data_IF_865586598745
#
_entry.id   IF_865586598745
#
_cell.length_a   1.000
_cell.length_b   1.000
_cell.length_c   1.000
_cell.angle_alpha   90.00
_cell.angle_beta   90.00
_cell.angle_gamma   90.00
#
_symmetry.space_group_name_H-M   'P 1'
#
loop_
_entity.id
_entity.type
_entity.pdbx_description
1 polymer ?
#
# COMPACT_ATOMS: atom_id res chain seq x y z
N UNK A 1 -0.69 13.36 -3.18
CA UNK A 1 0.59 13.19 -3.91
C UNK A 1 0.29 12.46 -4.74
N UNK A 2 0.01 12.42 -6.27
CA UNK A 2 -0.01 11.87 -7.16
C UNK A 2 1.08 10.21 -6.95
N UNK A 3 0.24 9.23 -6.61
CA UNK A 3 1.66 7.73 -6.40
C UNK A 3 1.70 7.26 -7.83
N UNK A 4 3.43 6.78 -8.08
CA UNK A 4 3.70 6.44 -9.38
C UNK A 4 3.57 5.08 -9.30
N UNK A 5 2.68 4.48 -10.42
CA UNK A 5 1.88 3.19 -10.78
C UNK A 5 3.04 2.84 -11.84
N UNK A 6 3.67 1.45 -11.41
CA UNK A 6 4.76 0.19 -12.37
C UNK A 6 3.92 -0.29 -12.99
N UNK A 7 4.89 -0.72 -14.03
CA UNK A 7 4.04 -1.97 -15.06
C UNK A 7 3.59 -3.30 -14.58
N UNK A 8 4.58 -3.56 -13.13
CA UNK A 8 4.21 -4.62 -12.52
C UNK A 8 2.99 -4.42 -11.21
N UNK A 9 2.76 -3.08 -11.11
CA UNK A 9 1.66 -3.45 -9.99
C UNK A 9 0.70 -3.31 -10.42
N UNK A 10 0.99 -2.47 -12.15
CA UNK A 10 -0.62 -2.58 -12.94
C UNK A 10 -1.08 -4.31 -13.71
N UNK A 11 -0.33 -4.76 -13.68
CA UNK A 11 -0.27 -6.04 -13.80
C UNK A 11 -0.59 -7.01 -12.62
N UNK A 12 -0.10 -6.54 -11.00
CA UNK A 12 -0.83 -7.07 -10.06
C UNK A 12 -2.05 -6.75 -9.58
N UNK A 13 -2.25 -5.88 -10.27
CA UNK A 13 -3.55 -5.08 -9.37
C UNK A 13 -4.84 -5.52 -10.74
N UNK A 14 -4.32 -5.65 -12.30
CA UNK A 14 -5.12 -6.51 -13.02
C UNK A 14 -5.66 -7.91 -12.50
N UNK A 15 -4.77 -8.67 -12.22
CA UNK A 15 -4.73 -10.21 -11.80
C UNK A 15 -5.58 -9.85 -10.88
N UNK A 16 -5.38 -9.09 -9.61
CA UNK A 16 -6.47 -9.40 -8.30
C UNK A 16 -7.79 -8.93 -8.74
N UNK A 17 -8.47 -8.13 -9.72
CA UNK A 17 -9.00 -7.14 -9.84
C UNK A 17 -10.10 -8.82 -11.18
N UNK A 18 -9.06 -9.25 -11.76
CA UNK A 18 -10.26 -10.46 -12.75
C UNK A 18 -10.09 -11.44 -11.60
N UNK A 19 -9.58 -11.98 -11.03
CA UNK A 19 -9.46 -12.95 -9.66
C UNK A 19 -11.21 -12.40 -9.07
N UNK A 20 -10.96 -11.55 -8.46
CA UNK A 20 -12.29 -11.40 -7.98
C UNK A 20 -13.40 -10.90 -8.64
N UNK A 21 -13.33 -10.90 -9.94
CA UNK A 21 -14.15 -10.93 -10.94
C UNK A 21 -14.76 -12.46 -10.81
N UNK A 22 -13.89 -12.98 -11.50
CA UNK A 22 -14.55 -14.19 -11.54
C UNK A 22 -14.76 -15.55 -10.53
N UNK A 23 -14.47 -14.95 -9.54
CA UNK A 23 -14.92 -15.60 -8.11
C UNK A 23 -16.71 -14.97 -8.02
N UNK A 24 -16.62 -14.54 -8.02
CA UNK A 24 -18.01 -13.41 -8.43
C UNK A 24 -19.00 -14.06 -9.80
N UNK A 25 -18.36 -14.70 -10.27
CA UNK A 25 -18.91 -15.41 -11.94
C UNK A 25 -19.29 -14.39 -12.75
N UNK A 26 -18.91 -13.11 -12.26
CA UNK A 26 -19.25 -11.35 -13.06
C UNK A 26 -18.33 -11.47 -14.64
N UNK A 27 -18.83 -11.00 -15.79
CA UNK A 27 -18.40 -11.07 -16.93
C UNK A 27 -17.92 -9.42 -17.19
N UNK A 28 -16.70 -9.40 -17.79
CA UNK A 28 -16.20 -7.69 -18.02
C UNK A 28 -17.40 -6.73 -18.94
N UNK A 29 -18.43 -7.39 -19.33
CA UNK A 29 -19.23 -6.35 -19.57
C UNK A 29 -20.21 -5.69 -18.70
N UNK A 30 -20.51 -6.75 -17.80
CA UNK A 30 -21.41 -6.65 -16.06
C UNK A 30 -20.57 -5.24 -15.73
N UNK A 31 -19.05 -5.70 -15.51
CA UNK A 31 -18.22 -4.94 -14.61
C UNK A 31 -18.47 -3.60 -15.25
N UNK A 32 -18.31 -3.57 -16.87
CA UNK A 32 -18.62 -2.19 -17.36
C UNK A 32 -19.80 -1.17 -17.40
N UNK A 33 -20.90 -2.21 -17.55
CA UNK A 33 -22.29 -1.51 -17.12
C UNK A 33 -22.43 -0.97 -15.41
N UNK A 34 -22.18 -1.49 -14.72
CA UNK A 34 -21.90 -1.17 -13.14
C UNK A 34 -21.44 -0.07 -13.01
N UNK A 35 -19.73 0.21 -13.89
CA UNK A 35 -19.49 1.52 -13.69
C UNK A 35 -19.68 2.37 -14.65
N UNK A 36 -20.89 2.23 -15.91
CA UNK A 36 -21.10 3.31 -16.76
C UNK A 36 -22.66 3.70 -15.72
N UNK A 37 -23.43 2.62 -14.70
CA UNK A 37 -24.27 3.30 -14.04
C UNK A 37 -23.90 4.09 -12.63
N UNK A 38 -23.14 3.84 -12.44
CA UNK A 38 -22.06 4.77 -11.31
C UNK A 38 -21.77 6.17 -11.40
N UNK A 39 -21.33 5.86 -12.79
CA UNK A 39 -21.19 7.26 -13.48
C UNK A 39 -21.94 8.49 -13.55
N UNK A 40 -23.23 7.60 -14.16
CA UNK A 40 -24.52 8.45 -14.40
C UNK A 40 -25.16 8.61 -13.42
N UNK A 41 -24.72 7.80 -12.21
CA UNK A 41 -25.71 8.44 -10.70
C UNK A 41 -25.17 9.61 -9.52
N UNK A 42 -23.94 10.08 -10.31
CA UNK A 42 -23.53 11.20 -9.17
C UNK A 42 -22.89 10.81 -8.75
N UNK A 43 -22.45 9.33 -7.91
CA UNK A 43 -21.52 9.24 -6.84
C UNK A 43 -20.05 8.72 -7.21
N UNK A 44 -19.19 9.17 -8.55
CA UNK A 44 -18.34 9.41 -9.46
C UNK A 44 -17.78 10.04 -10.23
N UNK A 45 -17.04 10.39 -10.51
CA UNK A 45 -16.42 10.65 -11.60
C UNK A 45 -16.43 10.19 -12.65
N UNK A 46 -17.06 11.22 -13.91
CA UNK A 46 -17.35 10.62 -15.01
C UNK A 46 -16.14 9.47 -15.70
N UNK A 47 -16.64 8.36 -15.68
CA UNK A 47 -15.31 7.11 -16.47
C UNK A 47 -16.05 6.97 -17.81
N UNK A 48 -15.32 7.28 -18.74
CA UNK A 48 -15.20 6.63 -20.03
C UNK A 48 -14.78 5.47 -20.27
N UNK A 49 -15.83 4.27 -20.35
CA UNK A 49 -15.36 2.75 -19.65
C UNK A 49 -16.28 2.14 -21.25
N UNK A 50 -15.39 1.65 -22.05
CA UNK A 50 -15.54 0.85 -23.03
C UNK A 50 -15.26 -0.83 -23.00
N UNK A 51 -16.11 -1.57 -23.65
CA UNK A 51 -15.99 -3.43 -23.86
C UNK A 51 -14.93 -3.61 -23.77
N UNK A 52 -13.44 -2.74 -24.08
CA UNK A 52 -11.96 -3.52 -23.68
C UNK A 52 -11.51 -2.26 -22.38
N UNK A 53 -11.93 -1.69 -21.98
CA UNK A 53 -11.47 -0.72 -20.94
C UNK A 53 -11.00 -1.94 -19.67
N UNK A 54 -12.12 -2.67 -19.50
CA UNK A 54 -12.18 -3.57 -17.80
C UNK A 54 -10.79 -4.78 -18.86
N UNK A 55 -11.12 -5.33 -20.03
CA UNK A 55 -9.75 -6.03 -20.37
C UNK A 55 -8.35 -5.73 -20.22
N UNK A 56 -8.12 -4.39 -20.25
CA UNK A 56 -6.94 -3.53 -20.48
C UNK A 56 -6.43 -3.46 -18.53
N UNK A 57 -7.81 -2.95 -18.33
CA UNK A 57 -6.89 -3.00 -16.23
C UNK A 57 -6.45 -4.45 -16.25
N UNK A 58 -7.30 -5.15 -16.36
CA UNK A 58 -6.86 -6.37 -15.65
C UNK A 58 -5.58 -7.30 -16.52
N UNK A 59 -5.41 -6.73 -17.54
CA UNK A 59 -4.33 -7.18 -18.23
C UNK A 59 -3.18 -6.48 -17.75
N UNK A 60 -3.16 -5.53 -17.25
CA UNK A 60 -2.23 -4.29 -16.53
C UNK A 60 -1.27 -3.72 -18.00
N UNK A 61 -2.29 -3.95 -19.28
CA UNK A 61 -1.37 -3.50 -20.13
C UNK A 61 -1.99 -1.62 -20.11
N UNK A 62 -1.06 -0.87 -20.66
CA UNK A 62 -1.48 0.26 -20.78
C UNK A 62 -1.15 1.55 -18.87
N UNK A 63 -1.45 2.86 -19.43
CA UNK A 63 -1.62 3.89 -18.12
C UNK A 63 -3.43 3.76 -18.26
N UNK A 64 -3.62 2.64 -16.90
CA UNK A 64 -4.78 3.15 -16.83
C UNK A 64 -5.06 4.34 -15.78
N UNK A 65 -6.35 5.27 -16.25
CA UNK A 65 -6.52 6.32 -15.47
C UNK A 65 -6.54 6.43 -14.33
N UNK A 66 -6.90 7.05 -13.44
CA UNK A 66 -7.04 6.78 -11.39
C UNK A 66 -8.53 6.87 -11.49
N UNK A 67 -9.48 7.46 -12.38
CA UNK A 67 -10.81 7.57 -12.05
C UNK A 67 -11.58 6.34 -11.81
N UNK A 68 -10.44 4.95 -13.32
CA UNK A 68 -10.97 4.20 -13.52
C UNK A 68 -10.68 3.05 -12.58
N UNK A 69 -9.52 3.55 -11.45
CA UNK A 69 -9.66 2.84 -10.24
C UNK A 69 -10.38 2.97 -9.54
N UNK A 70 -10.77 4.36 -8.72
CA UNK A 70 -11.77 4.59 -8.32
C UNK A 70 -13.06 3.90 -8.66
N UNK A 71 -13.35 3.55 -10.15
CA UNK A 71 -15.01 3.24 -10.28
C UNK A 71 -15.06 1.21 -10.26
N UNK A 72 -13.42 1.22 -10.24
CA UNK A 72 -13.23 -0.58 -9.59
C UNK A 72 -13.46 -0.55 -8.18
N UNK A 73 -13.26 0.58 -7.53
CA UNK A 73 -13.39 0.53 -5.90
C UNK A 73 -14.94 0.64 -5.48
N UNK A 74 -15.39 1.61 -6.07
CA UNK A 74 -16.55 2.07 -6.16
C UNK A 74 -17.83 0.48 -6.53
N UNK A 75 -17.29 -0.46 -6.80
CA UNK A 75 -18.16 -1.39 -6.95
C UNK A 75 -18.00 -2.72 -5.77
N UNK A 76 -16.92 -2.58 -4.96
CA UNK A 76 -16.47 -3.31 -4.15
C UNK A 76 -16.76 -4.82 -3.73
N UNK A 77 -15.83 -5.24 -4.85
CA UNK A 77 -15.84 -6.53 -5.29
C UNK A 77 -14.39 -7.00 -4.99
N UNK A 78 -13.47 -5.97 -5.34
CA UNK A 78 -12.10 -6.51 -4.97
C UNK A 78 -11.55 -6.45 -2.92
N UNK A 79 -11.50 -7.65 -2.00
CA UNK A 79 -11.45 -7.61 -1.35
C UNK A 79 -10.79 -7.83 -0.32
N UNK A 80 -9.99 -7.29 0.57
CA UNK A 80 -8.83 -7.38 1.41
C UNK A 80 -8.75 -8.84 2.40
N UNK A 81 -7.59 -9.70 1.88
CA UNK A 81 -8.01 -11.10 2.53
C UNK A 81 -7.50 -11.05 3.89
N UNK A 82 -7.15 -10.34 4.44
CA UNK A 82 -7.50 -10.00 6.35
C UNK A 82 -8.28 -9.57 6.92
N UNK A 83 -9.23 -8.88 6.42
CA UNK A 83 -10.25 -7.95 6.82
C UNK A 83 -11.44 -8.50 6.36
N UNK A 84 -11.20 -9.04 5.07
CA UNK A 84 -13.07 -9.18 3.92
C UNK A 84 -13.34 -8.11 3.67
N UNK A 85 -12.85 -6.85 3.80
CA UNK A 85 -13.30 -5.40 3.23
C UNK A 85 -13.20 -5.51 2.17
N UNK A 86 -14.06 -4.55 0.96
CA UNK A 86 -13.53 -4.10 0.37
C UNK A 86 -11.77 -3.31 0.16
N UNK A 87 -11.12 -3.49 -0.72
CA UNK A 87 -10.22 -2.65 -1.04
C UNK A 87 -10.76 -0.84 -1.59
N UNK A 88 -10.10 0.10 -0.40
CA UNK A 88 -10.80 1.65 -1.03
C UNK A 88 -9.48 1.97 -2.25
N UNK A 89 -9.78 2.62 -2.96
CA UNK A 89 -9.36 3.34 -3.94
C UNK A 89 -7.64 3.98 -3.72
N UNK A 90 -7.47 4.23 -2.78
CA UNK A 90 -6.02 4.38 -1.73
C UNK A 90 -5.51 3.39 -1.84
N UNK A 91 -6.06 2.41 -1.59
CA UNK A 91 -5.39 0.93 -1.92
C UNK A 91 -5.44 -0.46 -2.78
N UNK A 92 -6.27 -0.15 -3.69
CA UNK A 92 -6.17 -0.26 -5.01
C UNK A 92 -4.83 0.54 -5.76
N UNK A 93 -4.73 1.52 -5.43
CA UNK A 93 -3.71 2.82 -5.83
C UNK A 93 -1.90 2.17 -5.35
N UNK A 94 -2.08 1.81 -3.62
CA UNK A 94 -1.06 1.37 -3.42
C UNK A 94 -0.78 -0.14 -4.40
N UNK A 95 -1.45 -0.73 -4.35
CA UNK A 95 -1.70 -2.34 -5.25
C UNK A 95 -0.49 -1.77 -6.58
N UNK A 96 -1.18 -0.83 -7.29
CA UNK A 96 -0.58 -0.22 -8.71
C UNK A 96 0.53 0.40 -8.85
N UNK A 97 0.89 0.90 -7.26
CA UNK A 97 2.29 1.09 -6.67
C UNK A 97 3.35 0.43 -6.15
N UNK A 98 2.82 -0.99 -5.72
CA UNK A 98 3.72 -2.39 -5.09
C UNK A 98 3.66 -2.26 -4.18
N UNK A 99 3.27 -0.89 -3.23
CA UNK A 99 3.47 -0.91 -1.92
C UNK A 99 2.28 -2.04 -0.97
N UNK A 100 1.38 -2.60 -2.02
CA UNK A 100 0.41 -3.62 -0.99
C UNK A 100 -0.06 -4.39 -1.88
N UNK A 101 0.66 -5.72 -1.39
CA UNK A 101 0.12 -7.22 -1.57
C UNK A 101 -1.15 -7.22 -1.40
N UNK A 102 -2.12 -7.88 -2.60
CA UNK A 102 -3.21 -8.11 -2.37
C UNK A 102 -3.95 -9.65 -2.06
N UNK A 103 -3.23 -10.22 -2.14
CA UNK A 103 -2.61 -11.62 -1.84
C UNK A 103 -2.63 -11.84 -0.36
N UNK A 104 -1.53 -11.01 0.61
CA UNK A 104 -1.51 -11.69 1.78
C UNK A 104 -2.42 -10.04 2.40
N UNK A 105 -2.69 -9.23 1.92
CA UNK A 105 -3.01 -7.87 2.22
C UNK A 105 -1.78 -7.06 3.14
N UNK A 106 -0.91 -7.27 2.90
CA UNK A 106 0.48 -6.34 3.87
C UNK A 106 0.98 -4.94 2.88
N UNK A 107 1.26 -4.11 3.58
CA UNK A 107 2.03 -2.79 2.70
C UNK A 107 3.71 -3.87 3.20
N UNK A 108 4.37 -3.33 2.32
CA UNK A 108 5.97 -3.44 1.58
C UNK A 108 6.39 -2.36 1.29
N UNK A 109 7.99 -2.20 1.53
CA UNK A 109 8.44 -1.30 0.31
C UNK A 109 8.34 -2.11 -0.78
N UNK A 110 8.22 -1.32 -2.07
CA UNK A 110 8.51 -1.43 -3.37
C UNK A 110 10.18 -1.62 -3.38
N UNK A 111 10.49 -2.76 -4.64
CA UNK A 111 12.23 -3.03 -4.37
C UNK A 111 13.03 -2.47 -5.34
N UNK A 112 12.37 -1.33 -5.72
CA UNK A 112 13.07 -0.09 -6.64
C UNK A 112 13.27 1.09 -5.87
N UNK A 113 12.45 1.25 -4.53
CA UNK A 113 12.64 2.60 -3.32
C UNK A 113 14.22 1.64 -2.88
N UNK A 114 14.85 3.11 -2.24
CA UNK A 114 15.46 2.84 -1.38
C UNK A 114 14.49 3.30 0.03
N UNK A 115 15.24 2.38 0.92
CA UNK A 115 14.55 2.19 2.02
C UNK A 115 14.88 3.10 3.00
N UNK A 116 13.73 3.88 3.61
CA UNK A 116 14.50 5.06 4.49
C UNK A 116 13.48 4.86 5.50
N UNK A 117 13.82 5.55 7.45
CA UNK A 117 13.20 5.07 8.08
C UNK A 117 11.85 5.53 7.95
N UNK A 118 11.79 7.00 7.89
CA UNK A 118 9.85 7.34 7.54
C UNK A 118 9.30 6.29 6.93
N UNK A 119 9.75 5.74 5.51
CA UNK A 119 9.17 4.93 4.43
C UNK A 119 8.61 3.62 5.31
N UNK A 120 9.58 3.55 6.16
CA UNK A 120 9.46 1.98 6.89
C UNK A 120 8.53 2.04 8.32
N UNK A 121 8.30 3.47 8.89
CA UNK A 121 7.68 3.80 9.64
C UNK A 121 6.20 3.89 9.09
N UNK A 122 5.89 4.20 8.01
CA UNK A 122 4.83 4.56 7.39
C UNK A 122 3.87 3.30 6.88
N UNK A 123 5.22 2.28 6.46
CA UNK A 123 4.43 0.80 6.27
C UNK A 123 4.04 0.39 7.23
N UNK A 124 4.62 0.28 8.62
CA UNK A 124 4.17 -0.53 9.43
C UNK A 124 2.95 0.00 10.41
N UNK A 125 2.91 1.34 9.85
CA UNK A 125 1.55 1.69 10.61
C UNK A 125 0.53 1.39 9.75
N UNK A 126 0.21 1.27 8.98
CA UNK A 126 -0.25 0.77 7.83
C UNK A 126 -0.74 -0.50 8.05
N UNK A 127 0.06 -1.21 8.29
CA UNK A 127 -0.02 -2.91 8.40
C UNK A 127 -0.40 -2.96 9.85
N UNK A 128 -0.13 -2.25 10.91
CA UNK A 128 -0.56 -2.64 12.37
C UNK A 128 -1.83 -2.21 12.79
N UNK A 129 -3.04 -0.66 11.97
CA UNK A 129 -4.02 -0.86 12.23
C UNK A 129 -4.38 0.42 10.93
N UNK A 130 -5.64 0.39 10.40
CA UNK A 130 -6.13 1.19 9.02
C UNK A 130 -6.30 2.85 10.19
N UNK A 131 -6.56 2.79 11.18
CA UNK A 131 -6.63 4.53 11.75
C UNK A 131 -5.82 4.66 13.09
N UNK A 132 -5.11 3.31 13.97
CA UNK A 132 -4.29 3.27 15.10
C UNK A 132 -3.24 3.17 15.04
N UNK A 133 -2.40 2.42 13.48
CA UNK A 133 -1.14 1.92 13.60
C UNK A 133 -0.10 2.81 14.47
N UNK A 134 -0.36 4.57 14.41
CA UNK A 134 0.47 5.37 14.97
C UNK A 134 0.18 5.14 16.67
N UNK A 135 -0.48 4.86 17.21
CA UNK A 135 -0.75 4.78 18.44
C UNK A 135 -0.32 3.16 18.76
N UNK A 136 -0.36 1.88 18.43
CA UNK A 136 0.26 0.72 18.24
C UNK A 136 1.70 1.09 18.10
N UNK A 137 2.14 1.41 17.11
CA UNK A 137 3.50 1.68 17.04
C UNK A 137 4.19 2.08 18.71
N UNK A 138 3.58 3.44 18.45
CA UNK A 138 4.35 4.44 19.99
C UNK A 138 4.01 3.63 21.04
N UNK A 139 3.52 2.41 21.69
CA UNK A 139 2.78 1.63 22.51
C UNK A 139 4.34 0.66 22.76
N UNK A 140 4.48 0.01 21.76
CA UNK A 140 5.05 -0.75 21.04
C UNK A 140 6.65 -0.25 21.38
N UNK A 141 6.96 0.44 21.05
CA UNK A 141 8.53 1.21 20.66
C UNK A 141 8.77 2.27 22.04
N UNK A 142 8.11 2.28 22.63
CA UNK A 142 7.62 3.04 23.71
C UNK A 142 8.03 4.90 23.04
N UNK A 143 7.87 5.29 22.21
CA UNK A 143 7.78 6.50 21.45
C UNK A 143 6.93 7.26 21.87
N UNK A 144 6.81 8.08 21.93
CA UNK A 144 5.86 9.37 22.35
C UNK A 144 5.46 9.58 20.16
N UNK A 145 3.60 9.20 20.33
CA UNK A 145 3.29 9.49 19.11
C UNK A 145 3.45 10.56 18.71
N UNK A 146 3.60 12.18 18.87
CA UNK A 146 4.24 13.59 18.21
C UNK A 146 5.69 13.20 17.69
N UNK A 147 6.58 12.39 18.63
CA UNK A 147 7.67 12.05 17.96
C UNK A 147 7.95 11.40 16.99
N UNK A 148 6.94 10.39 16.55
CA UNK A 148 6.77 9.13 15.93
C UNK A 148 5.80 10.01 14.70
N UNK A 149 5.78 11.35 14.73
CA UNK A 149 5.17 12.00 13.56
C UNK A 149 6.43 12.83 13.28
N UNK A 150 7.36 13.30 13.51
CA UNK A 150 8.22 14.41 13.61
C UNK A 150 9.38 13.03 12.68
N UNK A 151 9.92 11.73 12.94
CA UNK A 151 10.42 10.88 12.29
C UNK A 151 9.86 10.14 10.76
N UNK A 152 8.73 10.53 10.95
CA UNK A 152 7.99 10.23 9.67
C UNK A 152 8.57 11.60 8.86
N UNK A 153 8.21 12.63 9.34
CA UNK A 153 8.57 13.90 8.23
C UNK A 153 9.50 13.79 8.35
N UNK A 154 10.80 13.30 8.34
CA UNK A 154 12.05 13.35 8.24
C UNK A 154 13.04 13.64 9.34
N UNK A 155 12.90 13.96 10.44
CA UNK A 155 13.45 14.05 11.87
C UNK A 155 14.48 13.25 12.09
N UNK A 156 15.53 13.82 12.41
CA UNK A 156 16.58 12.41 12.78
C UNK A 156 16.05 11.58 14.38
N UNK A 157 16.76 10.65 13.92
CA UNK A 157 15.93 9.58 15.18
C UNK A 157 17.46 9.59 15.87
N UNK A 158 17.62 9.77 17.41
CA UNK A 158 18.41 9.53 18.78
C UNK A 158 19.08 7.88 18.37
N UNK A 159 19.97 7.87 18.74
CA UNK A 159 20.03 6.17 19.07
C UNK A 159 19.89 5.38 19.47
N UNK A 160 19.03 5.71 20.18
CA UNK A 160 18.17 5.12 21.65
C UNK A 160 16.81 4.43 20.78
N UNK A 161 16.21 5.75 19.90
CA UNK A 161 14.91 5.54 18.94
C UNK A 161 15.37 4.56 17.72
N UNK A 162 16.61 4.29 17.36
CA UNK A 162 17.15 4.05 16.25
C UNK A 162 16.91 2.19 17.01
N UNK A 163 17.54 1.77 17.82
CA UNK A 163 17.85 0.49 18.38
C UNK A 163 16.10 0.02 18.97
N UNK A 164 15.36 1.19 18.72
CA UNK A 164 14.10 0.54 19.32
C UNK A 164 12.55 0.47 18.26
N UNK A 165 13.16 1.10 17.23
CA UNK A 165 12.47 1.15 16.06
C UNK A 165 13.36 -0.10 15.68
N UNK A 166 14.23 -0.24 15.24
CA UNK A 166 14.55 -1.88 14.59
C UNK A 166 14.21 -3.09 15.17
N UNK A 167 13.93 -2.53 16.47
CA UNK A 167 13.70 -4.13 17.59
C UNK A 167 12.15 -4.03 17.42
N UNK A 168 11.32 -2.99 17.50
CA UNK A 168 10.03 -3.68 16.41
C UNK A 168 9.60 -3.64 15.47
N UNK A 169 10.30 -3.05 14.72
CA UNK A 169 10.13 -3.40 12.67
C UNK A 169 10.47 -4.72 12.07
N UNK A 170 11.98 -4.87 12.78
CA UNK A 170 12.20 -6.60 12.26
C UNK A 170 11.12 -7.79 12.47
N UNK A 171 10.52 -7.80 14.25
CA UNK A 171 9.49 -8.24 14.21
C UNK A 171 8.14 -8.50 13.32
N UNK A 172 8.02 -7.46 12.76
CA UNK A 172 7.29 -7.50 11.66
C UNK A 172 6.67 -8.19 10.24
N UNK A 173 5.79 -9.32 10.23
CA UNK A 173 5.61 -10.12 9.32
C UNK A 173 5.93 -9.36 7.63
N UNK A 174 5.81 -7.69 7.75
CA UNK A 174 5.63 -7.16 6.45
C UNK A 174 6.97 -6.78 6.42
N UNK A 175 7.82 -6.60 7.12
CA UNK A 175 9.39 -6.28 6.96
C UNK A 175 10.19 -7.34 6.98
N UNK A 176 10.43 -7.72 6.12
CA UNK A 176 11.52 -8.91 5.50
C UNK A 176 12.73 -8.89 6.02
N UNK A 177 13.09 -8.02 6.77
CA UNK A 177 14.77 -7.56 7.02
C UNK A 177 15.00 -7.80 8.29
N UNK A 178 16.45 -8.35 8.55
CA UNK A 178 16.97 -8.35 9.75
C UNK A 178 17.03 -7.24 10.81
N UNK A 179 17.37 -7.37 12.12
CA UNK A 179 17.61 -6.26 12.92
C UNK A 179 18.85 -5.90 12.91
N UNK A 180 19.89 -6.49 12.15
CA UNK A 180 21.00 -5.49 11.53
C UNK A 180 21.06 -5.05 10.14
N UNK A 181 20.12 -5.53 9.48
CA UNK A 181 19.86 -4.70 8.34
C UNK A 181 18.62 -3.63 8.73
N UNK A 182 18.19 -3.35 9.23
CA UNK A 182 16.56 -2.02 9.41
C UNK A 182 18.19 -0.67 10.75
N UNK A 183 19.09 -1.60 11.35
CA UNK A 183 20.18 -0.59 12.03
C UNK A 183 20.71 -0.37 10.95
N UNK A 184 21.40 -0.67 9.99
CA UNK A 184 22.51 -0.79 8.72
C UNK A 184 21.72 1.00 8.35
N UNK A 185 20.62 0.19 7.80
CA UNK A 185 19.86 1.57 6.71
C UNK A 185 19.47 2.78 7.55
N UNK A 186 19.18 2.83 8.98
CA UNK A 186 19.20 3.42 9.65
C UNK A 186 20.19 4.45 9.94
N UNK A 187 21.95 3.63 10.31
CA UNK A 187 23.24 4.31 10.09
C UNK A 187 23.43 4.61 9.25
N UNK A 188 23.42 4.30 7.95
CA UNK A 188 24.24 4.69 7.06
C UNK A 188 22.98 6.33 6.56
N UNK A 189 21.84 6.45 6.89
CA UNK A 189 20.92 7.57 6.76
C UNK A 189 21.63 8.43 7.63
N UNK A 190 21.62 8.13 8.75
CA UNK A 190 21.68 9.18 9.94
C UNK A 190 22.49 9.62 10.67
N UNK A 191 24.14 9.06 9.48
CA UNK A 191 25.61 9.47 10.19
C UNK A 191 26.28 8.58 10.58
N UNK A 192 26.53 7.43 9.80
CA UNK A 192 27.88 6.85 8.60
C UNK A 192 29.16 6.19 10.00
N UNK A 193 28.26 5.77 11.02
CA UNK A 193 28.98 5.34 11.68
C UNK A 193 28.34 3.79 12.13
N UNK A 194 29.24 2.59 12.07
CA UNK A 194 29.02 1.62 12.68
C UNK A 194 28.57 1.70 13.76
N UNK A 195 27.55 1.28 14.03
CA UNK A 195 27.09 0.86 15.52
C UNK A 195 28.05 -0.66 15.62
N UNK A 196 29.26 -1.01 16.50
CA UNK A 196 29.63 -2.07 16.88
C UNK A 196 28.39 -2.98 17.74
N UNK A 197 28.32 -3.72 17.50
CA UNK A 197 27.48 -5.01 17.87
C UNK A 197 28.02 -5.54 18.87
#
# INVERSE_FOLDING_TARGET
MEKFWTDNGLKVLGRAIRKARNERGWSQRYVRDLMQSLSQSRSMPECNVTDVTISHIESGKHKVAHNLVMGIAALEFVTHPLTNRPFTSDQLSDIAAEYLDPETGWYRLPPYETPTLSKLLQIEIKNRHPWQGLLFLSRDTQIAVDRLIQLIEGEQPTESEICDLAMELWKSPSVRWTEEELQNIVSLQFNGSQIDL
#
